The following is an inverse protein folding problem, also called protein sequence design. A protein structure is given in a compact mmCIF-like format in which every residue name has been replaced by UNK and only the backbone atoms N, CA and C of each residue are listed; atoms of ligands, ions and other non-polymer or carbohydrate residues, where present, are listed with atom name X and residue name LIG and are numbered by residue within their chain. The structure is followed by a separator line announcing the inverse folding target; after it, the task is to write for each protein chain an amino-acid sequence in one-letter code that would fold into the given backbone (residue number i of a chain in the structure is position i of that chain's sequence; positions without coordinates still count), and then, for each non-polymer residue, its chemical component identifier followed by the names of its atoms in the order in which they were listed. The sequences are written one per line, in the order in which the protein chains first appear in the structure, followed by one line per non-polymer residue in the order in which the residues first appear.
data_IF_591494295661
#
_entry.id   IF_591494295661
#
_cell.length_a   1.000
_cell.length_b   1.000
_cell.length_c   1.000
_cell.angle_alpha   90.00
_cell.angle_beta   90.00
_cell.angle_gamma   90.00
#
_symmetry.space_group_name_H-M   'P 1'
#
loop_
_entity.id
_entity.type
_entity.pdbx_description
1 polymer ?
#
# COMPACT_ATOMS: atom_id res chain seq x y z
N UNK A 1 3.26 11.51 2.29
CA UNK A 1 3.13 10.00 2.84
C UNK A 1 2.41 10.00 3.83
N UNK A 2 1.77 8.92 3.72
CA UNK A 2 0.91 8.76 4.91
C UNK A 2 0.67 7.31 5.35
N UNK A 3 -0.19 6.95 6.11
CA UNK A 3 -0.38 5.37 6.56
C UNK A 3 -2.11 5.19 6.67
N UNK A 4 -2.57 4.35 6.11
CA UNK A 4 -3.69 3.95 6.40
C UNK A 4 -4.37 2.84 6.74
N UNK A 5 -5.15 3.14 7.64
CA UNK A 5 -6.03 1.82 8.30
C UNK A 5 -6.89 1.05 8.07
N UNK A 6 -7.13 -0.07 7.39
CA UNK A 6 -8.17 -0.63 6.68
C UNK A 6 -9.06 -1.18 7.81
N UNK A 7 -10.72 -1.07 7.74
CA UNK A 7 -11.31 -1.39 8.43
C UNK A 7 -11.13 -3.04 9.10
N UNK A 8 -10.51 -3.88 7.89
CA UNK A 8 -10.33 -5.32 8.64
C UNK A 8 -9.02 -5.79 9.43
N UNK A 9 -8.00 -4.85 9.32
CA UNK A 9 -6.91 -4.98 9.97
C UNK A 9 -5.65 -4.56 9.23
N UNK A 10 -5.89 -4.33 7.90
CA UNK A 10 -4.77 -4.03 7.06
C UNK A 10 -4.20 -2.91 7.22
N UNK A 11 -3.08 -2.94 6.68
CA UNK A 11 -2.62 -1.28 6.66
C UNK A 11 -1.70 -1.35 5.76
N UNK A 12 -2.02 0.10 4.28
CA UNK A 12 -1.09 0.28 3.78
C UNK A 12 -0.54 1.65 3.89
N UNK A 13 0.82 2.00 3.83
CA UNK A 13 2.14 2.97 3.76
C UNK A 13 2.47 3.24 3.13
N UNK A 14 2.42 4.51 2.15
CA UNK A 14 2.96 4.82 1.23
C UNK A 14 3.36 6.24 0.91
N UNK A 15 2.90 6.76 -0.35
CA UNK A 15 2.40 7.78 -0.95
C UNK A 15 0.73 8.06 -1.36
N UNK A 16 0.21 8.90 -1.00
CA UNK A 16 -0.75 9.30 -1.41
C UNK A 16 -1.25 10.40 -2.55
N UNK A 17 -1.72 10.77 -3.61
CA UNK A 17 -2.27 11.30 -4.41
C UNK A 17 -3.87 11.57 -4.68
N UNK A 18 -4.43 12.67 -4.55
CA UNK A 18 -5.35 12.82 -4.55
C UNK A 18 -6.88 12.08 -3.88
N UNK A 19 -6.61 11.26 -2.68
CA UNK A 19 -6.76 10.67 -2.31
C UNK A 19 -6.78 8.88 -2.55
N UNK A 20 -6.03 8.77 -3.41
CA UNK A 20 -5.55 7.70 -4.17
C UNK A 20 -4.21 7.51 -3.79
N UNK A 21 -3.79 5.94 -3.60
CA UNK A 21 -2.67 5.45 -3.75
C UNK A 21 -1.87 5.45 -4.59
N UNK A 22 -0.40 6.19 -4.91
CA UNK A 22 0.07 6.75 -5.97
C UNK A 22 1.32 6.45 -5.83
N UNK A 23 2.49 5.42 -6.39
CA UNK A 23 3.57 5.36 -6.01
C UNK A 23 4.00 4.94 -5.65
N UNK A 24 5.29 4.73 -4.53
CA UNK A 24 6.20 3.63 -3.98
C UNK A 24 5.22 3.32 -2.17
N UNK A 25 4.78 1.82 -2.15
CA UNK A 25 4.39 1.78 -0.76
C UNK A 25 4.41 0.61 -0.24
N UNK A 26 4.19 0.34 0.69
CA UNK A 26 3.97 -0.58 1.99
C UNK A 26 2.55 -1.70 1.98
N UNK A 27 2.16 -2.32 1.76
CA UNK A 27 0.94 -3.19 2.36
C UNK A 27 1.17 -4.50 3.15
N UNK A 28 0.10 -4.21 4.46
CA UNK A 28 0.51 -4.81 5.43
C UNK A 28 -0.66 -5.51 5.59
N UNK A 29 -1.06 -7.60 5.12
CA UNK A 29 -2.43 -8.02 5.48
C UNK A 29 -2.56 -8.86 6.67
N UNK A 30 -3.36 -9.11 6.67
CA UNK A 30 -4.05 -9.69 7.99
C UNK A 30 -2.85 -10.88 8.58
N UNK A 31 -2.42 -11.49 7.88
CA UNK A 31 -1.25 -12.20 8.48
C UNK A 31 -0.22 -11.60 8.88
N UNK A 32 0.24 -10.76 8.60
CA UNK A 32 1.46 -9.71 9.09
C UNK A 32 2.41 -9.46 7.59
N UNK A 33 1.95 -9.95 6.69
CA UNK A 33 2.83 -10.39 5.09
C UNK A 33 2.87 -8.52 4.80
N UNK A 34 4.33 -8.55 4.37
CA UNK A 34 4.69 -6.68 3.76
C UNK A 34 4.96 -7.23 2.51
N UNK A 35 4.21 -6.59 1.54
CA UNK A 35 4.34 -6.45 0.21
C UNK A 35 4.69 -5.24 -0.10
N UNK A 36 6.01 -4.90 -0.89
CA UNK A 36 6.62 -3.79 -1.04
C UNK A 36 6.46 -3.40 -3.09
N UNK A 37 6.00 -2.69 -2.67
CA UNK A 37 5.57 -2.26 -4.55
C UNK A 37 4.88 -0.95 -5.20
N UNK A 38 4.61 -0.74 -6.36
CA UNK A 38 4.44 0.55 -7.12
C UNK A 38 2.93 0.10 -7.56
N UNK A 39 2.49 1.37 -6.69
CA UNK A 39 1.08 1.86 -6.78
C UNK A 39 0.29 2.43 -7.73
N UNK A 40 -0.84 2.53 -8.31
CA UNK A 40 -1.46 3.27 -9.33
C UNK A 40 -3.28 3.43 -8.98
N UNK A 41 -3.56 4.37 -8.92
CA UNK A 41 -4.87 4.61 -8.44
C UNK A 41 -5.32 3.40 -7.73
N UNK A 42 -4.45 3.26 -6.40
CA UNK A 42 -4.81 2.19 -5.68
C UNK A 42 -5.36 0.78 -6.09
N UNK A 43 -4.23 0.48 -7.10
CA UNK A 43 -4.12 -0.46 -7.65
C UNK A 43 -2.68 -0.72 -7.80
N UNK A 44 -1.99 -2.29 -7.32
CA UNK A 44 -0.46 -2.54 -7.50
C UNK A 44 0.02 -2.87 -8.80
N UNK A 45 0.78 -2.38 -9.33
CA UNK A 45 1.24 -2.35 -10.80
C UNK A 45 2.20 -3.26 -10.51
N UNK A 46 3.17 -3.10 -9.52
CA UNK A 46 4.71 -3.88 -9.82
C UNK A 46 5.30 -4.00 -7.86
N UNK A 47 5.57 -4.97 -7.96
CA UNK A 47 6.17 -5.78 -6.98
C UNK A 47 7.52 -5.45 -6.39
N UNK A 48 7.95 -4.81 -5.99
CA UNK A 48 9.16 -4.29 -5.82
C UNK A 48 9.91 -5.79 -4.45
N UNK A 49 9.74 -5.99 -3.60
CA UNK A 49 10.18 -6.92 -2.87
C UNK A 49 10.06 -8.86 -3.47
N UNK A 50 10.70 -9.85 -2.97
CA UNK A 50 10.62 -10.72 -3.38
C UNK A 50 10.12 -11.50 -2.35
#
# INVERSE_FOLDING_TARGET
MGKLFLSNGEVFEGLFKKDSINGQGKFTNLQGEVIEGVWENNVLTEILNN
#
